data_IF_300160170869
#
_entry.id   IF_300160170869
#
_cell.length_a   1.000
_cell.length_b   1.000
_cell.length_c   1.000
_cell.angle_alpha   90.00
_cell.angle_beta   90.00
_cell.angle_gamma   90.00
#
_symmetry.space_group_name_H-M   'P 1'
#
loop_
_entity.id
_entity.type
_entity.pdbx_description
1 polymer ?
#
# COMPACT_ATOMS: atom_id res chain seq x y z
N UNK A 1 53.99 -6.09 -16.49
CA UNK A 1 55.60 -5.95 -16.68
C UNK A 1 55.64 -4.98 -15.82
N UNK A 2 56.39 -4.54 -14.67
CA UNK A 2 57.26 -3.72 -13.90
C UNK A 2 58.56 -3.60 -14.34
N UNK A 3 58.85 -2.64 -14.98
CA UNK A 3 60.29 -2.16 -15.37
C UNK A 3 61.39 -2.41 -14.39
N UNK A 4 62.60 -3.40 -14.17
CA UNK A 4 63.14 -3.76 -13.49
C UNK A 4 64.54 -1.82 -13.87
N UNK A 5 64.04 -1.35 -12.56
CA UNK A 5 65.35 -0.16 -12.42
C UNK A 5 66.66 -0.94 -13.06
N UNK A 6 67.07 0.28 -13.60
CA UNK A 6 68.20 -0.20 -14.34
C UNK A 6 69.41 0.91 -13.57
N UNK A 7 68.84 1.55 -12.81
CA UNK A 7 70.21 2.59 -12.47
C UNK A 7 71.36 1.65 -12.06
N UNK A 8 72.95 2.82 -12.00
CA UNK A 8 74.03 2.23 -12.46
C UNK A 8 74.30 1.37 -10.66
N UNK A 9 74.71 0.01 -11.02
CA UNK A 9 74.94 -0.15 -9.76
C UNK A 9 76.14 0.41 -9.02
N UNK A 10 76.22 0.61 -7.90
CA UNK A 10 77.52 0.95 -7.41
C UNK A 10 78.74 -0.07 -7.58
N UNK A 11 79.86 0.44 -7.79
CA UNK A 11 80.76 -0.54 -8.13
C UNK A 11 81.08 -0.92 -6.76
N UNK A 12 81.68 -2.10 -6.44
CA UNK A 12 82.33 -2.63 -5.19
C UNK A 12 83.38 -1.79 -5.26
N UNK A 13 83.79 -1.67 -5.50
CA UNK A 13 85.06 -0.59 -5.35
C UNK A 13 84.80 1.24 -4.33
N UNK A 14 83.74 1.14 -4.46
CA UNK A 14 83.33 2.66 -3.81
C UNK A 14 83.11 2.24 -2.06
N UNK A 15 83.41 1.36 -1.55
CA UNK A 15 83.51 1.40 -0.44
C UNK A 15 84.94 0.64 0.21
N UNK A 16 85.40 1.18 0.69
CA UNK A 16 86.45 0.89 1.67
C UNK A 16 86.23 -0.44 2.61
N UNK A 17 86.93 -1.87 2.49
CA UNK A 17 86.99 -3.20 3.05
C UNK A 17 86.81 -2.68 4.54
N UNK A 18 87.16 -1.70 5.18
CA UNK A 18 87.43 -1.81 6.63
C UNK A 18 87.17 -0.57 7.34
N UNK A 19 86.66 0.26 6.89
CA UNK A 19 86.35 1.51 7.85
C UNK A 19 84.91 1.34 8.30
N UNK A 20 84.87 1.19 9.81
CA UNK A 20 83.88 1.61 10.62
C UNK A 20 82.83 2.73 10.31
N UNK A 21 83.28 3.76 9.55
CA UNK A 21 82.61 4.79 9.16
C UNK A 21 81.70 4.59 7.83
N UNK A 22 82.16 3.42 7.26
CA UNK A 22 81.93 2.57 5.34
C UNK A 22 80.15 2.32 5.66
N UNK A 23 79.97 1.57 6.78
CA UNK A 23 78.42 0.90 7.05
C UNK A 23 77.76 1.96 7.78
N UNK A 24 78.25 3.13 8.79
CA UNK A 24 77.87 4.10 9.28
C UNK A 24 76.94 5.18 7.94
N UNK A 25 77.41 5.59 7.03
CA UNK A 25 77.32 6.20 5.86
C UNK A 25 76.47 5.45 5.14
N UNK A 26 77.02 3.99 4.97
CA UNK A 26 75.44 3.68 4.08
C UNK A 26 73.98 3.23 4.92
N UNK A 27 74.04 3.52 6.12
CA UNK A 27 72.72 3.39 6.81
C UNK A 27 72.23 5.03 6.86
N UNK A 28 73.17 5.87 6.78
CA UNK A 28 72.46 7.25 6.78
C UNK A 28 71.78 7.99 5.33
N UNK A 29 72.50 6.71 4.29
CA UNK A 29 72.48 6.68 3.24
C UNK A 29 71.06 6.40 2.99
N UNK A 30 70.75 4.70 3.70
CA UNK A 30 69.41 3.79 3.60
C UNK A 30 68.75 4.82 3.91
N UNK A 31 68.37 5.62 5.31
CA UNK A 31 67.49 6.14 5.84
C UNK A 31 67.18 7.62 5.26
N UNK A 32 68.48 8.19 4.34
CA UNK A 32 67.85 9.59 3.48
C UNK A 32 66.66 8.90 2.54
N UNK A 33 67.56 7.63 2.20
CA UNK A 33 66.33 6.82 0.67
C UNK A 33 64.80 6.47 1.46
N UNK A 34 64.84 6.19 2.47
CA UNK A 34 63.32 5.47 3.09
C UNK A 34 62.95 7.09 3.45
N UNK A 35 63.24 7.70 4.15
CA UNK A 35 62.81 9.26 4.46
C UNK A 35 62.01 10.04 2.87
N UNK A 36 63.25 10.28 2.12
CA UNK A 36 62.71 10.90 1.15
C UNK A 36 61.56 9.82 0.24
N UNK A 37 61.16 8.44 0.29
CA UNK A 37 60.23 7.91 -0.70
C UNK A 37 59.25 7.80 0.44
N UNK A 38 59.51 8.22 1.96
CA UNK A 38 58.00 8.63 2.57
C UNK A 38 57.61 9.90 2.67
N UNK A 39 58.51 10.77 2.34
CA UNK A 39 57.86 12.29 2.26
C UNK A 39 57.56 12.42 0.45
N UNK A 40 57.86 11.14 -0.08
CA UNK A 40 57.55 11.70 -1.59
C UNK A 40 55.69 11.53 -1.37
N UNK A 41 55.81 9.87 -1.01
CA UNK A 41 54.17 9.53 -1.17
C UNK A 41 53.88 10.29 -0.25
N UNK A 42 54.05 10.80 0.90
CA UNK A 42 53.18 11.43 1.77
C UNK A 42 52.58 12.96 0.86
N UNK A 43 53.68 13.83 0.25
CA UNK A 43 53.59 14.66 -0.66
C UNK A 43 52.26 14.71 -2.21
N UNK A 44 52.91 13.22 -2.66
CA UNK A 44 51.98 12.97 -4.07
C UNK A 44 50.13 12.80 -3.49
N UNK A 45 50.09 12.06 -1.81
CA UNK A 45 48.60 11.74 -1.43
C UNK A 45 48.17 13.57 -1.08
N UNK A 46 48.88 14.03 -0.39
CA UNK A 46 48.57 15.09 -0.06
C UNK A 46 48.09 15.99 -1.38
N UNK A 47 48.59 16.46 -2.19
CA UNK A 47 48.33 17.07 -3.42
C UNK A 47 47.65 16.29 -4.04
N UNK A 48 47.30 14.97 -4.26
CA UNK A 48 45.68 14.64 -4.32
C UNK A 48 44.95 14.77 -3.93
N UNK A 49 44.68 15.87 -2.06
CA UNK A 49 43.95 15.78 -1.37
C UNK A 49 43.39 14.98 -0.52
N UNK A 50 44.36 13.50 -0.82
CA UNK A 50 44.57 12.50 0.55
C UNK A 50 44.83 12.79 1.92
N UNK A 51 44.25 12.78 3.51
CA UNK A 51 45.11 12.86 4.20
C UNK A 51 44.89 11.21 4.58
N UNK A 52 45.78 10.87 5.09
CA UNK A 52 45.85 9.72 5.89
C UNK A 52 46.04 10.01 7.80
N UNK A 53 45.00 9.84 8.32
CA UNK A 53 45.52 10.05 9.88
C UNK A 53 45.31 8.63 10.67
N UNK A 54 45.54 8.88 12.04
CA UNK A 54 45.05 7.65 12.74
C UNK A 54 43.65 7.32 12.99
N UNK A 55 42.68 8.54 12.60
CA UNK A 55 41.50 7.96 12.82
C UNK A 55 40.86 8.07 11.20
N UNK A 56 42.39 7.69 10.21
CA UNK A 56 41.23 6.89 9.19
C UNK A 56 41.81 8.22 7.97
N UNK A 57 41.11 7.86 6.84
CA UNK A 57 41.65 8.53 5.32
C UNK A 57 40.62 9.43 5.50
N UNK A 58 40.60 11.12 4.77
CA UNK A 58 40.39 12.18 4.38
C UNK A 58 40.44 12.48 3.23
N UNK A 59 40.01 12.62 2.24
CA UNK A 59 39.38 12.66 0.71
C UNK A 59 38.90 14.04 0.40
N UNK A 60 39.84 15.22 0.26
CA UNK A 60 39.04 16.63 0.36
C UNK A 60 38.88 16.94 -1.35
N UNK A 61 38.75 16.27 -2.04
CA UNK A 61 37.96 16.73 -3.69
C UNK A 61 36.87 15.24 -4.04
N UNK A 62 36.89 14.77 -4.86
CA UNK A 62 36.23 13.67 -5.61
C UNK A 62 36.53 12.24 -5.24
N UNK A 63 35.82 11.39 -4.88
CA UNK A 63 36.70 10.05 -4.92
C UNK A 63 35.78 9.37 -6.31
N UNK A 64 36.43 8.97 -7.34
CA UNK A 64 35.88 7.65 -8.01
C UNK A 64 35.96 6.02 -8.50
N UNK A 65 34.92 5.39 -8.06
CA UNK A 65 35.71 4.23 -7.82
C UNK A 65 34.90 3.34 -8.68
N UNK A 66 36.14 3.05 -10.02
CA UNK A 66 35.62 2.69 -11.26
C UNK A 66 35.34 1.21 -10.89
N UNK A 67 34.89 0.30 -9.34
CA UNK A 67 34.35 -1.26 -9.36
C UNK A 67 33.61 -1.28 -7.89
N UNK A 68 33.19 -1.66 -7.55
CA UNK A 68 32.11 -2.17 -6.27
C UNK A 68 32.98 -1.13 -5.02
N UNK A 69 31.98 -0.64 -4.26
CA UNK A 69 32.67 -0.24 -2.95
C UNK A 69 32.01 -0.69 -1.69
N UNK A 70 32.42 -1.41 -0.92
CA UNK A 70 32.19 -1.85 0.54
C UNK A 70 32.39 -1.38 1.49
N UNK A 71 31.03 -1.03 1.90
CA UNK A 71 31.34 -0.49 3.23
C UNK A 71 30.81 -1.15 4.44
N UNK A 72 31.42 -1.68 5.40
CA UNK A 72 30.95 -2.81 6.80
C UNK A 72 30.03 -2.27 7.35
N UNK A 73 30.80 -0.61 7.94
CA UNK A 73 29.70 -0.15 8.77
C UNK A 73 29.15 0.43 8.05
N UNK A 74 28.45 1.58 9.04
CA UNK A 74 27.45 2.66 8.83
C UNK A 74 28.15 3.70 7.59
N UNK A 75 27.39 4.23 6.31
CA UNK A 75 27.53 5.33 5.73
C UNK A 75 26.41 6.33 6.03
N UNK A 76 27.32 7.11 6.16
CA UNK A 76 26.62 9.08 6.30
C UNK A 76 26.88 10.00 5.42
N UNK A 77 25.98 10.30 4.37
CA UNK A 77 25.82 10.95 3.65
C UNK A 77 25.49 12.35 3.87
N UNK A 78 26.27 13.21 3.96
CA UNK A 78 25.64 14.43 4.92
C UNK A 78 25.13 15.76 3.85
N UNK A 79 25.00 15.04 2.21
CA UNK A 79 24.72 15.85 1.31
C UNK A 79 22.92 14.78 0.50
N UNK A 80 23.09 15.36 -1.22
CA UNK A 80 22.49 14.39 -1.85
C UNK A 80 23.00 13.12 -2.71
N UNK A 81 22.32 12.04 -2.30
CA UNK A 81 22.57 10.80 -2.73
C UNK A 81 21.92 10.15 -4.05
N UNK A 82 22.37 10.17 -4.87
CA UNK A 82 21.89 10.13 -6.23
C UNK A 82 22.51 8.52 -6.80
N UNK A 83 20.84 7.74 -7.05
CA UNK A 83 21.28 6.22 -7.23
C UNK A 83 20.55 6.12 -8.97
N UNK A 84 21.62 6.17 -10.14
CA UNK A 84 20.95 5.87 -11.23
C UNK A 84 20.06 4.28 -11.67
N UNK A 85 20.69 3.49 -10.86
CA UNK A 85 20.29 2.56 -10.64
C UNK A 85 19.38 2.02 -9.84
N UNK A 86 19.16 -0.05 -9.48
CA UNK A 86 18.49 -0.33 -8.75
C UNK A 86 18.48 -0.08 -7.05
N UNK A 87 18.05 -0.05 -6.35
CA UNK A 87 18.48 0.35 -4.85
C UNK A 87 17.77 -0.79 -4.00
N UNK A 88 18.44 -1.98 -3.38
CA UNK A 88 17.75 -2.79 -2.39
C UNK A 88 18.41 -2.09 -0.91
N UNK A 89 17.02 -2.20 -0.33
CA UNK A 89 17.77 -2.10 1.56
C UNK A 89 17.13 -3.35 1.53
N UNK A 90 17.75 -4.32 2.61
CA UNK A 90 17.96 -5.52 2.65
C UNK A 90 16.57 -4.99 4.34
N UNK A 91 16.96 -3.74 4.78
CA UNK A 91 15.92 -3.88 6.36
C UNK A 91 15.04 -3.01 6.27
N UNK A 92 14.48 -2.32 7.20
CA UNK A 92 14.16 -1.14 7.55
C UNK A 92 14.29 0.32 6.39
N UNK A 93 13.80 0.80 5.69
CA UNK A 93 13.77 2.32 5.59
C UNK A 93 12.99 3.29 6.41
N UNK A 94 13.33 3.85 6.98
CA UNK A 94 13.28 5.20 7.48
C UNK A 94 13.18 6.45 6.54
N UNK A 95 12.09 6.92 6.17
CA UNK A 95 12.19 8.16 5.33
C UNK A 95 11.18 9.78 6.18
N UNK A 96 12.38 10.61 6.49
CA UNK A 96 11.24 11.27 7.47
C UNK A 96 10.55 12.93 6.71
N UNK A 97 11.43 13.01 5.34
CA UNK A 97 10.66 14.27 4.35
C UNK A 97 9.62 13.18 3.88
N UNK A 98 9.68 13.97 2.31
CA UNK A 98 8.52 13.62 1.23
C UNK A 98 9.14 12.63 0.03
N UNK A 99 8.47 11.29 0.68
CA UNK A 99 9.00 10.53 -0.85
C UNK A 99 7.58 10.64 -1.73
N UNK A 100 8.43 10.71 -2.72
CA UNK A 100 7.83 10.95 -4.14
C UNK A 100 8.01 9.44 -5.20
N UNK A 101 6.98 8.97 -5.39
CA UNK A 101 7.27 7.71 -5.99
C UNK A 101 6.16 7.80 -7.45
N UNK A 102 6.18 7.83 -8.43
CA UNK A 102 5.54 7.27 -10.06
C UNK A 102 3.90 7.06 -9.59
N UNK A 103 3.10 7.20 -9.96
CA UNK A 103 1.68 6.55 -9.96
C UNK A 103 1.48 5.01 -10.17
N UNK A 104 1.08 4.39 -9.14
CA UNK A 104 0.78 2.95 -9.07
C UNK A 104 1.79 1.73 -8.86
N UNK A 105 3.18 2.68 -8.68
CA UNK A 105 4.36 1.92 -7.76
C UNK A 105 4.10 1.07 -6.68
N UNK A 106 3.45 1.79 -5.59
CA UNK A 106 3.08 0.86 -4.51
C UNK A 106 1.65 0.12 -4.65
N UNK A 107 1.36 -0.80 -4.57
CA UNK A 107 0.61 -1.77 -4.64
C UNK A 107 -0.27 -1.85 -3.50
N UNK A 108 -1.93 -2.07 -3.17
CA UNK A 108 -2.01 -1.89 -1.93
C UNK A 108 -1.62 -2.83 -1.12
N UNK A 109 -1.67 -4.23 -1.46
CA UNK A 109 -0.97 -5.20 -0.76
C UNK A 109 0.35 -4.90 0.30
N UNK A 110 1.01 -3.87 -0.79
CA UNK A 110 2.55 -3.76 0.05
C UNK A 110 2.26 -2.81 1.61
N UNK A 111 0.94 -2.33 1.34
CA UNK A 111 0.59 -1.54 2.67
C UNK A 111 0.35 -2.53 3.76
N UNK A 112 0.91 -1.74 5.25
CA UNK A 112 0.16 -2.66 6.35
C UNK A 112 -1.22 -2.55 6.87
N UNK A 113 -1.61 -1.43 5.95
CA UNK A 113 -3.47 -1.15 6.35
C UNK A 113 -4.04 -0.95 5.02
N UNK A 114 -3.87 -1.77 4.08
CA UNK A 114 -4.25 -1.49 2.11
C UNK A 114 -5.84 -1.35 2.10
N UNK A 115 -6.54 -0.25 2.08
CA UNK A 115 -7.94 -0.02 1.60
C UNK A 115 -8.40 -0.83 0.22
N UNK A 116 -9.46 -1.70 0.42
CA UNK A 116 -10.41 -2.19 -1.05
C UNK A 116 -11.00 -1.58 -0.87
N UNK A 117 -11.30 -0.75 -2.06
CA UNK A 117 -12.81 -0.18 -1.95
C UNK A 117 -13.71 -1.42 -3.15
N UNK A 118 -14.65 -1.69 -2.97
CA UNK A 118 -15.80 -2.40 -4.13
C UNK A 118 -16.68 -1.87 -3.75
N UNK A 119 -17.82 -2.13 -5.28
CA UNK A 119 -19.51 -1.27 -5.28
C UNK A 119 -19.93 -2.96 -6.00
N UNK A 120 -21.06 -2.66 -5.36
CA UNK A 120 -22.38 -3.41 -5.53
C UNK A 120 -23.37 -3.19 -5.94
N UNK A 121 -24.15 -3.32 -7.33
CA UNK A 121 -25.15 -2.65 -7.94
C UNK A 121 -25.86 -3.79 -8.76
N UNK A 122 -27.27 -4.12 -8.20
CA UNK A 122 -28.14 -5.11 -9.04
C UNK A 122 -29.30 -4.98 -8.82
N UNK A 123 -30.37 -5.40 -9.71
CA UNK A 123 -31.68 -5.35 -10.13
C UNK A 123 -32.11 -6.82 -10.27
N UNK A 124 -33.21 -6.79 -9.42
CA UNK A 124 -33.98 -8.31 -9.38
C UNK A 124 -35.33 -7.31 -9.83
N UNK A 125 -36.56 -8.20 -10.80
CA UNK A 125 -37.70 -8.36 -11.12
C UNK A 125 -38.09 -9.39 -10.93
N UNK A 126 -39.97 -9.52 -10.72
CA UNK A 126 -40.56 -10.46 -10.86
C UNK A 126 -41.25 -10.53 -9.30
N UNK A 127 -40.44 -10.24 -8.40
CA UNK A 127 -40.46 -10.91 -6.69
C UNK A 127 -41.78 -10.46 -6.37
N UNK A 128 -41.89 -11.14 -5.11
CA UNK A 128 -43.56 -11.32 -4.26
C UNK A 128 -43.15 -10.28 -3.12
N UNK A 129 -43.93 -9.68 -2.49
CA UNK A 129 -43.74 -8.37 -1.40
C UNK A 129 -44.80 -9.30 -0.37
N UNK A 130 -44.51 -9.84 0.46
CA UNK A 130 -44.63 -10.55 1.73
C UNK A 130 -45.96 -9.59 2.31
N UNK A 131 -46.42 -9.92 3.52
CA UNK A 131 -47.07 -8.92 4.69
C UNK A 131 -46.52 -8.63 5.83
N UNK A 132 -47.09 -7.97 6.58
CA UNK A 132 -46.48 -7.76 7.77
C UNK A 132 -46.48 -9.06 8.83
N UNK A 133 -45.63 -9.45 9.38
CA UNK A 133 -44.78 -9.03 9.52
C UNK A 133 -43.51 -9.47 9.20
N UNK A 134 -43.17 -10.17 7.59
CA UNK A 134 -42.36 -11.08 7.54
C UNK A 134 -41.96 -9.95 6.40
N UNK A 135 -40.40 -9.92 6.37
CA UNK A 135 -39.33 -9.42 4.92
C UNK A 135 -39.22 -10.46 4.43
N UNK A 136 -39.55 -9.89 3.32
CA UNK A 136 -38.78 -10.85 1.88
C UNK A 136 -37.68 -10.59 0.93
N UNK A 137 -36.54 -10.92 0.53
CA UNK A 137 -35.70 -10.30 -0.54
C UNK A 137 -36.16 -10.33 -1.68
N UNK A 138 -36.05 -9.13 -2.01
CA UNK A 138 -36.41 -8.72 -3.23
C UNK A 138 -35.24 -9.06 -4.38
N UNK A 139 -34.19 -8.42 -4.00
CA UNK A 139 -32.77 -8.96 -4.45
C UNK A 139 -31.54 -8.95 -3.24
N UNK A 140 -31.23 -9.60 -3.57
CA UNK A 140 -30.09 -10.38 -2.73
C UNK A 140 -28.54 -11.17 -3.40
N UNK A 141 -27.40 -10.61 -2.64
CA UNK A 141 -26.19 -11.67 -3.15
C UNK A 141 -25.17 -11.74 -1.82
N UNK A 142 -23.83 -12.46 -2.12
CA UNK A 142 -23.17 -12.50 -1.42
C UNK A 142 -22.18 -11.48 -1.83
N UNK A 143 -21.36 -10.53 -0.62
CA UNK A 143 -20.03 -10.29 -1.14
C UNK A 143 -18.76 -10.91 0.20
N UNK A 144 -17.31 -11.03 -0.29
CA UNK A 144 -16.41 -11.86 0.04
C UNK A 144 -15.61 -10.82 0.44
N UNK A 145 -15.28 -10.64 2.08
CA UNK A 145 -14.36 -10.52 2.95
C UNK A 145 -12.80 -10.27 1.91
N UNK A 146 -12.54 -9.76 1.29
CA UNK A 146 -11.00 -9.80 0.92
C UNK A 146 -10.25 -10.21 1.86
N UNK A 147 -8.77 -10.70 1.25
CA UNK A 147 -7.75 -11.08 1.77
C UNK A 147 -7.21 -10.17 2.71
N UNK A 148 -6.90 -10.21 4.06
CA UNK A 148 -6.27 -8.93 5.04
C UNK A 148 -7.27 -8.38 5.29
N UNK A 149 -8.21 -8.01 5.56
CA UNK A 149 -9.15 -7.64 5.66
C UNK A 149 -10.00 -7.89 6.39
N UNK A 150 -10.34 -6.84 7.72
CA UNK A 150 -11.22 -7.57 9.09
C UNK A 150 -12.33 -6.62 9.25
N UNK A 151 -12.31 -5.46 8.57
CA UNK A 151 -14.06 -4.79 8.96
C UNK A 151 -13.91 -4.24 7.56
N UNK A 152 -15.11 -3.62 7.55
CA UNK A 152 -16.00 -3.20 6.23
C UNK A 152 -16.64 -1.86 6.91
N UNK A 153 -16.50 -1.42 6.18
CA UNK A 153 -17.58 0.36 6.16
C UNK A 153 -18.99 0.16 4.85
N UNK A 154 -20.07 0.27 5.11
CA UNK A 154 -20.41 0.22 3.86
C UNK A 154 -21.69 1.27 3.84
N UNK A 155 -21.63 1.82 2.54
CA UNK A 155 -23.33 3.07 2.93
C UNK A 155 -23.64 2.01 1.57
N UNK A 156 -24.91 1.93 2.04
CA UNK A 156 -26.34 0.91 0.67
C UNK A 156 -27.41 1.86 0.54
N UNK A 157 -27.81 1.52 -0.78
CA UNK A 157 -28.89 2.23 -0.83
C UNK A 157 -30.02 1.04 -1.09
N UNK A 158 -30.87 1.03 -0.26
CA UNK A 158 -32.30 0.09 -1.62
C UNK A 158 -33.19 1.16 -2.00
N UNK A 159 -33.62 0.15 -2.70
CA UNK A 159 -35.23 1.07 -4.04
C UNK A 159 -36.25 -0.27 -4.07
N UNK A 160 -37.46 -0.17 -3.85
CA UNK A 160 -38.36 -1.41 -4.83
C UNK A 160 -39.26 -0.45 -5.43
N UNK A 161 -39.76 -1.39 -6.15
CA UNK A 161 -41.21 -0.87 -6.63
C UNK A 161 -42.32 -1.90 -7.21
N UNK A 162 -43.34 -1.91 -6.55
CA UNK A 162 -44.14 -3.15 -7.00
C UNK A 162 -45.41 -2.18 -7.24
N UNK A 163 -46.07 -3.06 -7.70
CA UNK A 163 -47.65 -2.83 -8.38
C UNK A 163 -48.45 -3.70 -6.83
N UNK A 164 -49.32 -2.95 -6.36
CA UNK A 164 -50.36 -3.38 -5.73
C UNK A 164 -51.75 -4.13 -6.89
N UNK A 165 -51.46 -5.44 -6.34
CA UNK A 165 -52.93 -6.30 -6.77
C UNK A 165 -54.60 -6.26 -6.47
N UNK A 166 -54.13 -5.86 -5.09
CA UNK A 166 -55.51 -5.58 -4.15
C UNK A 166 -56.11 -4.49 -4.49
N UNK A 167 -57.36 -5.00 -5.20
CA UNK A 167 -58.42 -4.13 -5.78
C UNK A 167 -59.24 -3.73 -4.40
N UNK A 168 -59.41 -4.46 -3.14
CA UNK A 168 -60.06 -3.86 -1.84
C UNK A 168 -58.99 -3.35 -0.74
N UNK A 169 -58.98 -2.18 -0.26
CA UNK A 169 -58.22 -1.45 -0.05
C UNK A 169 -57.56 -2.34 1.45
N UNK A 170 -56.63 -1.45 1.98
CA UNK A 170 -56.20 -1.92 3.02
C UNK A 170 -56.94 -1.80 4.39
N UNK A 171 -56.81 -1.94 5.99
CA UNK A 171 -57.94 -1.75 6.69
C UNK A 171 -58.80 -0.53 7.23
N UNK A 172 -58.56 0.47 6.45
CA UNK A 172 -59.37 1.66 6.22
C UNK A 172 -60.26 1.89 4.49
N UNK A 173 -60.36 0.49 4.25
CA UNK A 173 -61.82 1.22 2.81
C UNK A 173 -61.23 1.87 1.66
N UNK A 174 -59.72 2.31 1.80
CA UNK A 174 -59.39 3.63 0.55
C UNK A 174 -58.75 2.85 -0.17
N UNK A 175 -58.51 1.68 -0.18
CA UNK A 175 -57.69 0.98 -1.86
C UNK A 175 -56.34 1.05 -1.91
N UNK A 176 -55.75 1.19 -0.84
CA UNK A 176 -54.04 1.55 -0.92
C UNK A 176 -53.47 0.54 0.23
N UNK A 177 -52.17 0.53 -0.28
CA UNK A 177 -51.23 -0.39 0.92
C UNK A 177 -49.89 0.05 0.70
N UNK A 178 -48.79 0.45 1.87
CA UNK A 178 -47.53 0.81 1.87
C UNK A 178 -46.72 -0.54 1.67
N UNK A 179 -45.54 0.19 0.60
CA UNK A 179 -44.71 -0.91 0.75
C UNK A 179 -43.57 -0.53 1.36
N UNK A 180 -42.80 -1.39 2.18
CA UNK A 180 -41.62 -0.76 2.80
C UNK A 180 -40.80 -1.38 2.74
N UNK A 181 -39.56 -0.53 2.19
CA UNK A 181 -38.26 -1.36 2.14
C UNK A 181 -37.05 -1.34 2.60
N UNK A 182 -35.74 -1.86 2.97
CA UNK A 182 -35.05 -2.08 4.01
C UNK A 182 -33.41 -2.39 3.10
N UNK A 183 -32.75 -1.56 3.57
CA UNK A 183 -31.20 -2.49 3.45
C UNK A 183 -31.10 -3.33 4.51
N UNK A 184 -30.90 -5.02 4.21
CA UNK A 184 -30.17 -6.02 5.18
C UNK A 184 -28.67 -6.00 4.61
N UNK A 185 -27.79 -5.67 5.64
CA UNK A 185 -26.74 -6.40 5.38
C UNK A 185 -25.58 -7.40 6.36
N UNK A 186 -25.75 -8.43 6.14
CA UNK A 186 -24.99 -9.54 7.12
C UNK A 186 -25.99 -9.75 8.79
N UNK A 187 -26.65 -9.51 8.16
CA UNK A 187 -27.97 -9.55 9.36
C UNK A 187 -28.77 -8.09 10.14
N UNK A 188 -27.43 -7.23 10.02
CA UNK A 188 -27.95 -6.35 9.95
C UNK A 188 -28.73 -5.33 9.28
N UNK A 189 -30.12 -4.56 9.42
CA UNK A 189 -31.28 -3.79 8.83
C UNK A 189 -31.24 -2.51 9.02
N UNK A 190 -31.38 -1.75 8.27
CA UNK A 190 -31.44 -0.12 8.31
C UNK A 190 -32.56 -0.08 8.20
N UNK A 191 -33.50 1.28 8.76
CA UNK A 191 -34.67 1.59 9.35
C UNK A 191 -35.26 1.21 7.69
N UNK A 192 -36.57 0.67 8.35
CA UNK A 192 -37.23 0.66 6.66
C UNK A 192 -38.42 2.19 6.69
N UNK A 193 -38.36 2.11 5.74
CA UNK A 193 -38.99 3.38 4.94
C UNK A 193 -40.18 2.58 3.84
N UNK A 194 -41.26 3.47 4.30
CA UNK A 194 -42.64 2.92 3.22
C UNK A 194 -43.41 4.82 3.14
N UNK A 195 -42.93 5.19 1.83
CA UNK A 195 -43.86 5.71 1.55
C UNK A 195 -44.45 5.24 -0.22
N UNK A 196 -46.13 5.11 0.04
CA UNK A 196 -46.76 5.22 -1.37
C UNK A 196 -48.13 4.66 -1.13
N UNK A 197 -49.24 5.24 -1.16
CA UNK A 197 -50.18 4.85 -1.10
C UNK A 197 -50.78 4.56 -2.64
N UNK A 198 -51.00 3.41 -3.38
CA UNK A 198 -51.50 3.23 -4.51
C UNK A 198 -53.06 2.81 -4.05
N UNK A 199 -53.45 3.51 -5.23
CA UNK A 199 -54.75 2.55 -5.35
C UNK A 199 -55.11 1.13 -5.72
N UNK A 200 -56.09 0.16 -5.75
CA UNK A 200 -55.93 -0.83 -6.61
C UNK A 200 -55.39 -1.15 -7.66
N UNK A 201 -54.16 -1.77 -8.40
CA UNK A 201 -53.42 -2.02 -9.62
C UNK A 201 -52.63 -0.63 -9.74
N UNK A 202 -52.12 0.64 -8.77
CA UNK A 202 -51.05 1.62 -8.86
C UNK A 202 -49.66 0.83 -8.33
N UNK A 203 -48.93 1.95 -9.17
CA UNK A 203 -47.61 1.93 -8.56
C UNK A 203 -47.05 2.08 -6.92
N UNK A 204 -46.36 1.76 -6.54
CA UNK A 204 -45.87 2.25 -5.63
C UNK A 204 -43.89 2.02 -5.12
N UNK A 205 -43.72 2.74 -4.84
CA UNK A 205 -42.06 2.87 -4.91
C UNK A 205 -42.27 3.18 -3.29
N UNK A 206 -40.69 2.58 -2.94
CA UNK A 206 -39.78 2.97 -1.61
C UNK A 206 -38.82 2.67 -1.49
N UNK A 207 -37.96 3.32 -0.73
CA UNK A 207 -36.47 3.23 -0.77
C UNK A 207 -35.77 3.83 0.63
N UNK A 208 -34.71 3.04 1.11
CA UNK A 208 -34.10 3.08 2.16
C UNK A 208 -32.34 3.00 2.12
N UNK A 209 -31.99 3.79 2.91
CA UNK A 209 -30.58 3.97 2.61
C UNK A 209 -29.87 3.56 4.27
N UNK A 210 -28.22 3.38 4.43
CA UNK A 210 -27.86 2.67 5.72
C UNK A 210 -26.54 2.71 5.27
N UNK A 211 -26.23 3.27 6.46
CA UNK A 211 -24.65 3.30 6.60
C UNK A 211 -24.19 2.11 7.87
N UNK A 212 -23.40 1.20 7.29
CA UNK A 212 -22.73 -0.41 8.32
C UNK A 212 -21.57 -0.01 8.83
N UNK A 213 -20.94 -0.61 9.71
CA UNK A 213 -19.68 -0.49 10.02
C UNK A 213 -19.60 -2.32 11.23
N UNK A 214 -18.92 -3.24 10.23
CA UNK A 214 -18.23 -4.53 10.98
C UNK A 214 -17.10 -4.49 11.00
N UNK A 215 -16.51 -5.09 12.64
CA UNK A 215 -15.45 -5.24 12.17
C UNK A 215 -15.01 -6.64 12.91
N UNK A 216 -13.57 -7.10 13.02
CA UNK A 216 -13.46 -9.40 13.21
C UNK A 216 -14.41 -10.05 12.67
N UNK A 217 -13.77 -9.41 11.35
CA UNK A 217 -14.92 -10.47 10.22
C UNK A 217 -13.96 -11.24 9.96
N UNK A 218 -13.48 -12.22 9.22
CA UNK A 218 -13.05 -13.15 8.94
C UNK A 218 -12.03 -13.02 7.42
N UNK A 219 -11.18 -12.95 6.81
CA UNK A 219 -11.31 -12.66 5.24
C UNK A 219 -11.43 -14.49 4.80
N UNK A 220 -11.93 -14.29 3.42
CA UNK A 220 -12.53 -15.18 2.49
C UNK A 220 -14.00 -15.26 3.00
N UNK A 221 -14.94 -14.78 4.41
CA UNK A 221 -15.82 -15.01 5.00
C UNK A 221 -16.76 -14.40 3.29
N UNK A 222 -17.87 -14.85 3.71
CA UNK A 222 -18.98 -14.64 3.03
C UNK A 222 -20.05 -13.89 3.60
N UNK A 223 -20.66 -12.68 3.22
CA UNK A 223 -21.62 -11.92 3.76
C UNK A 223 -22.80 -11.29 3.05
N UNK A 224 -24.21 -11.76 3.56
CA UNK A 224 -24.65 -11.58 2.96
C UNK A 224 -25.62 -9.32 2.83
N UNK A 225 -26.18 -9.61 1.10
CA UNK A 225 -26.50 -8.36 1.31
C UNK A 225 -27.76 -7.94 0.20
N UNK A 226 -28.64 -7.93 1.12
CA UNK A 226 -29.91 -7.65 0.29
C UNK A 226 -30.55 -6.31 0.13
N UNK A 227 -32.15 -5.92 -0.92
CA UNK A 227 -33.04 -5.43 -0.29
C UNK A 227 -34.34 -5.87 0.18
N UNK A 228 -34.82 -5.41 0.98
CA UNK A 228 -35.42 -6.65 1.86
C UNK A 228 -37.10 -5.80 1.28
N UNK A 229 -38.29 -5.84 1.84
CA UNK A 229 -39.48 -5.40 1.03
C UNK A 229 -40.59 -6.13 1.87
N UNK A 230 -41.54 -5.18 2.36
CA UNK A 230 -42.85 -5.71 3.15
C UNK A 230 -43.66 -5.21 2.83
N UNK A 231 -45.20 -5.31 2.31
CA UNK A 231 -46.46 -4.80 2.64
C UNK A 231 -46.99 -4.63 3.76
N UNK A 232 -47.79 -3.32 4.12
CA UNK A 232 -48.49 -3.23 5.72
C UNK A 232 -49.09 -3.72 5.45
N UNK A 233 -49.91 -4.08 4.93
CA UNK A 233 -50.98 -4.71 5.08
C UNK A 233 -51.58 -5.77 4.63
N UNK A 234 -51.03 -6.16 3.48
CA UNK A 234 -51.73 -7.21 2.54
C UNK A 234 -50.17 -7.89 1.48
N UNK A 235 -50.03 -8.77 1.48
CA UNK A 235 -48.90 -9.44 0.61
C UNK A 235 -48.98 -9.15 -0.89
N UNK A 236 -48.46 -8.39 -1.56
CA UNK A 236 -48.17 -8.29 -2.92
C UNK A 236 -47.82 -9.72 -3.73
N UNK A 237 -48.45 -9.87 -4.63
CA UNK A 237 -47.92 -11.66 -5.36
C UNK A 237 -47.13 -11.13 -6.47
N UNK A 238 -46.30 -11.92 -6.74
CA UNK A 238 -44.96 -11.85 -7.74
C UNK A 238 -45.89 -11.07 -9.17
N UNK A 239 -45.23 -9.99 -9.52
CA UNK A 239 -45.62 -9.41 -11.21
C UNK A 239 -44.02 -9.30 -11.66
N UNK A 240 -44.02 -9.22 -12.62
CA UNK A 240 -42.90 -8.96 -13.58
C UNK A 240 -42.20 -7.61 -13.58
N UNK A 241 -43.24 -7.04 -13.35
CA UNK A 241 -43.26 -5.32 -13.14
C UNK A 241 -42.52 -4.59 -11.67
N UNK A 242 -42.62 -6.13 -10.75
CA UNK A 242 -41.97 -5.22 -9.55
C UNK A 242 -40.14 -5.26 -10.09
N UNK A 243 -39.70 -4.52 -9.72
CA UNK A 243 -38.09 -4.06 -9.74
C UNK A 243 -37.70 -3.86 -7.98
N UNK A 244 -36.57 -4.46 -8.08
CA UNK A 244 -36.00 -3.76 -6.81
C UNK A 244 -34.03 -3.53 -7.45
N UNK A 245 -34.32 -2.82 -6.36
CA UNK A 245 -32.29 -2.59 -6.31
C UNK A 245 -31.28 -2.55 -5.27
N UNK A 246 -30.47 -2.88 -5.14
CA UNK A 246 -29.36 -2.71 -3.87
C UNK A 246 -28.34 -1.71 -4.45
N UNK A 247 -27.42 -0.99 -4.08
CA UNK A 247 -26.39 -0.06 -4.69
C UNK A 247 -25.71 -0.23 -2.95
N UNK A 248 -24.30 -0.20 -3.04
CA UNK A 248 -23.46 -0.38 -2.10
C UNK A 248 -22.28 -0.19 -2.22
N UNK A 249 -21.76 1.03 -1.80
CA UNK A 249 -20.11 1.59 -1.23
C UNK A 249 -19.45 0.52 -0.45
N UNK A 250 -18.52 -0.17 -0.66
CA UNK A 250 -18.02 -1.02 0.23
C UNK A 250 -16.36 -0.89 0.28
N UNK A 251 -16.06 -0.08 1.80
CA UNK A 251 -14.72 0.01 1.93
C UNK A 251 -14.06 -0.81 3.36
N UNK A 252 -13.42 -1.55 2.89
CA UNK A 252 -12.85 -2.72 3.28
C UNK A 252 -11.24 -1.92 3.91
N UNK A 253 -11.02 -2.44 5.64
CA UNK A 253 -9.91 -2.54 6.30
C UNK A 253 -9.59 -3.32 6.83
N UNK A 254 -8.11 -3.41 7.32
CA UNK A 254 -7.63 -4.23 8.29
C UNK A 254 -7.54 -3.99 9.70
#
# INVERSE_FOLDING_TARGET
MIDAWTGPTPSPQQFPKNEPNGIRALLDRIDRVALQAKESTSNLLRTAGIRLTQLGMFIDSSLTVGGSLDVTGPMVVGGTANFDGNTTIGGNAAITGTLSLPAGIINNDALTSPVVADIVNLTNTGFTVPANPTWGNAVSTTITVPPGCTQLLATCTAEAYAINPNTTGGSNGTGGDILDCRVLLNGSASAGYGIGLSGSNGFTSSSSSGSFHFSGLTPGATLSIATQVLAVYQAFGSNVDNKATINATLIWLR
#
